data_IF_210595437120
#
_entry.id   IF_210595437120
#
_cell.length_a   1.000
_cell.length_b   1.000
_cell.length_c   1.000
_cell.angle_alpha   90.00
_cell.angle_beta   90.00
_cell.angle_gamma   90.00
#
_symmetry.space_group_name_H-M   'P 1'
#
loop_
_entity.id
_entity.type
_entity.pdbx_description
1 polymer ?
#
# COMPACT_ATOMS: atom_id res chain seq x y z
N UNK A 1 -11.01 21.92 -30.89
CA UNK A 1 -11.45 21.18 -30.07
C UNK A 1 -12.71 21.87 -29.26
N UNK A 2 -13.88 21.16 -29.68
CA UNK A 2 -15.22 21.22 -29.12
C UNK A 2 -15.45 21.45 -27.79
N UNK A 3 -16.37 22.59 -27.22
CA UNK A 3 -16.53 22.90 -25.81
C UNK A 3 -17.57 20.97 -25.70
N UNK A 4 -18.00 21.06 -26.56
CA UNK A 4 -18.97 19.21 -26.44
C UNK A 4 -18.38 17.98 -25.89
N UNK A 5 -16.63 18.13 -26.39
CA UNK A 5 -15.88 16.97 -26.68
C UNK A 5 -15.07 17.02 -25.24
N UNK A 6 -15.01 18.49 -24.57
CA UNK A 6 -14.87 18.44 -23.34
C UNK A 6 -15.57 18.07 -21.74
N UNK A 7 -16.76 18.61 -22.38
CA UNK A 7 -17.53 18.21 -21.41
C UNK A 7 -18.14 16.89 -21.55
N UNK A 8 -17.84 15.73 -22.61
CA UNK A 8 -17.64 14.59 -22.83
C UNK A 8 -16.91 13.46 -21.81
N UNK A 9 -15.47 14.11 -22.42
CA UNK A 9 -14.27 13.64 -21.74
C UNK A 9 -14.46 13.78 -20.26
N UNK A 10 -15.09 15.06 -19.37
CA UNK A 10 -14.72 14.92 -17.86
C UNK A 10 -15.79 14.16 -17.69
N UNK A 11 -17.29 14.17 -18.13
CA UNK A 11 -18.45 13.11 -17.78
C UNK A 11 -17.86 11.85 -17.70
N UNK A 12 -17.40 11.46 -18.79
CA UNK A 12 -16.91 9.76 -18.71
C UNK A 12 -15.34 10.20 -17.81
N UNK A 13 -14.44 10.79 -17.55
CA UNK A 13 -13.80 10.49 -16.48
C UNK A 13 -14.45 10.87 -15.22
N UNK A 14 -15.47 11.90 -14.81
CA UNK A 14 -16.37 11.54 -13.22
C UNK A 14 -16.96 9.94 -13.05
N UNK A 15 -17.30 9.84 -14.00
CA UNK A 15 -18.33 8.04 -14.03
C UNK A 15 -17.05 7.29 -14.17
N UNK A 16 -15.88 7.40 -14.74
CA UNK A 16 -15.04 6.30 -14.46
C UNK A 16 -14.33 6.22 -13.04
N UNK A 17 -14.22 7.27 -12.56
CA UNK A 17 -13.67 7.83 -10.93
C UNK A 17 -14.37 6.85 -9.83
N UNK A 18 -15.58 6.90 -10.25
CA UNK A 18 -16.88 5.88 -9.19
C UNK A 18 -16.28 4.64 -9.31
N UNK A 19 -16.30 4.14 -9.87
CA UNK A 19 -16.26 2.47 -10.08
C UNK A 19 -14.86 2.24 -9.71
N UNK A 20 -13.99 2.19 -9.35
CA UNK A 20 -13.25 1.84 -7.89
C UNK A 20 -13.63 1.95 -7.06
N UNK A 21 -13.99 0.08 -6.53
CA UNK A 21 -13.64 -0.12 -5.49
C UNK A 21 -13.11 0.87 -4.23
N UNK A 22 -13.96 1.94 -3.93
CA UNK A 22 -13.80 2.16 -2.64
C UNK A 22 -13.87 1.43 -1.33
N UNK A 23 -13.03 1.58 -0.91
CA UNK A 23 -13.28 1.02 0.66
C UNK A 23 -13.75 2.00 1.15
N UNK A 24 -14.87 1.00 1.97
CA UNK A 24 -16.30 2.02 2.64
C UNK A 24 -15.36 2.44 3.93
N UNK A 25 -14.29 3.40 3.84
CA UNK A 25 -13.71 4.01 4.67
C UNK A 25 -15.27 4.60 5.82
N UNK A 26 -15.32 4.11 7.22
CA UNK A 26 -16.17 4.61 7.65
C UNK A 26 -15.70 6.12 8.03
N UNK A 27 -16.74 7.17 8.37
CA UNK A 27 -16.36 8.85 8.62
C UNK A 27 -15.11 8.61 9.45
N UNK A 28 -14.99 7.92 10.66
CA UNK A 28 -13.89 8.25 11.50
C UNK A 28 -12.28 7.47 11.03
N UNK A 29 -12.84 6.88 10.11
CA UNK A 29 -11.66 6.02 9.83
C UNK A 29 -10.88 7.40 8.56
N UNK A 30 -11.53 8.55 8.48
CA UNK A 30 -11.14 9.66 7.54
C UNK A 30 -10.54 11.06 8.77
N UNK A 31 -11.74 11.14 9.25
CA UNK A 31 -11.45 12.10 10.82
C UNK A 31 -10.43 12.52 11.34
N UNK A 32 -9.72 11.35 11.54
CA UNK A 32 -8.59 11.49 12.61
C UNK A 32 -7.26 11.04 11.82
N UNK A 33 -7.26 10.47 10.36
CA UNK A 33 -6.13 10.35 9.54
C UNK A 33 -5.29 11.28 10.05
N UNK A 34 -3.85 10.44 10.69
CA UNK A 34 -3.03 11.01 11.38
C UNK A 34 -2.40 12.06 10.18
N UNK A 35 -2.67 13.82 11.03
CA UNK A 35 -2.20 14.52 10.56
C UNK A 35 -1.09 14.60 10.16
N UNK A 36 -0.59 14.42 8.77
CA UNK A 36 0.04 13.87 7.18
C UNK A 36 1.70 14.06 8.02
N UNK A 37 2.37 13.07 8.31
CA UNK A 37 3.75 13.10 8.84
C UNK A 37 4.37 13.39 9.92
N UNK A 38 3.62 12.73 10.95
CA UNK A 38 4.31 12.30 12.67
C UNK A 38 5.57 11.52 12.55
N UNK A 39 5.10 10.41 11.44
CA UNK A 39 5.99 9.22 11.62
C UNK A 39 7.35 9.46 10.88
N UNK A 40 7.29 10.61 9.54
CA UNK A 40 8.48 10.70 9.14
C UNK A 40 8.96 12.35 9.05
N UNK A 41 9.92 12.59 10.02
CA UNK A 41 10.24 14.02 9.64
C UNK A 41 10.79 14.67 8.29
N UNK A 42 11.58 13.20 7.36
CA UNK A 42 11.93 13.96 6.44
C UNK A 42 11.53 14.39 5.40
N UNK A 43 11.74 15.23 4.53
CA UNK A 43 10.84 15.97 4.04
C UNK A 43 9.97 15.60 2.65
N UNK A 44 11.66 15.05 1.90
CA UNK A 44 11.52 14.07 0.74
C UNK A 44 10.71 13.32 0.95
N UNK A 45 10.62 12.19 1.95
CA UNK A 45 9.70 11.18 2.24
C UNK A 45 8.17 11.56 2.35
N UNK A 46 7.71 13.10 1.87
CA UNK A 46 6.33 13.69 2.21
C UNK A 46 5.70 13.79 0.08
N UNK A 47 6.93 13.82 -0.26
CA UNK A 47 6.75 14.20 -1.34
C UNK A 47 6.24 13.38 -2.71
N UNK A 48 5.09 13.36 -3.47
CA UNK A 48 4.10 12.10 -4.05
C UNK A 48 5.18 11.40 -4.78
N UNK A 49 4.88 10.52 -5.21
CA UNK A 49 5.68 9.58 -6.19
C UNK A 49 5.63 10.45 -7.66
N UNK A 50 7.19 10.37 -7.84
CA UNK A 50 7.19 11.13 -9.55
C UNK A 50 7.82 10.21 -10.17
N UNK A 51 7.58 9.54 -11.17
CA UNK A 51 7.38 8.92 -12.34
C UNK A 51 8.86 9.12 -13.09
N UNK A 52 9.31 10.50 -13.21
CA UNK A 52 9.53 11.71 -14.19
C UNK A 52 9.16 11.39 -15.49
N UNK A 53 9.98 11.43 -16.50
CA UNK A 53 10.00 11.54 -17.87
C UNK A 53 10.95 10.75 -18.58
N UNK A 54 10.64 10.08 -19.96
CA UNK A 54 11.89 9.81 -20.86
C UNK A 54 12.73 10.57 -21.22
N UNK A 55 14.08 10.52 -21.29
CA UNK A 55 15.40 11.73 -21.55
C UNK A 55 15.07 12.13 -23.27
N UNK A 56 15.31 12.61 -23.62
CA UNK A 56 15.36 13.63 -24.98
C UNK A 56 16.55 13.29 -25.62
N UNK A 57 17.34 12.15 -25.53
CA UNK A 57 18.37 11.27 -26.30
C UNK A 57 19.77 11.65 -25.57
N UNK A 58 20.14 12.86 -24.87
CA UNK A 58 21.08 13.81 -24.74
C UNK A 58 21.71 13.33 -23.11
N UNK A 59 21.14 11.92 -22.87
CA UNK A 59 21.59 11.40 -21.21
C UNK A 59 21.70 10.03 -21.84
N UNK A 60 22.35 9.37 -22.21
CA UNK A 60 22.72 8.18 -22.35
C UNK A 60 22.55 6.92 -21.66
N UNK A 61 22.90 7.48 -19.87
CA UNK A 61 23.49 6.99 -19.13
C UNK A 61 22.33 6.76 -17.84
N UNK A 62 21.09 7.03 -18.47
CA UNK A 62 19.66 7.25 -17.65
C UNK A 62 18.67 6.18 -17.98
N UNK A 63 18.68 4.93 -17.92
CA UNK A 63 17.38 4.40 -18.10
C UNK A 63 16.04 4.06 -17.38
N UNK A 64 14.95 3.57 -17.73
CA UNK A 64 14.28 3.13 -16.76
C UNK A 64 14.19 1.80 -16.08
N UNK A 65 13.94 2.00 -15.04
CA UNK A 65 13.81 0.58 -14.35
C UNK A 65 13.14 1.01 -13.09
N UNK A 66 12.90 0.15 -12.22
CA UNK A 66 12.22 0.09 -10.81
C UNK A 66 12.52 0.64 -9.63
N UNK A 67 12.40 1.32 -9.05
CA UNK A 67 12.63 2.12 -7.55
C UNK A 67 11.07 2.07 -6.96
N UNK A 68 11.75 2.15 -5.35
CA UNK A 68 11.14 2.60 -4.60
C UNK A 68 10.55 3.91 -4.02
N UNK A 69 9.34 4.16 -3.70
CA UNK A 69 8.60 5.26 -2.89
C UNK A 69 8.01 5.28 -1.71
N UNK A 70 8.16 6.38 -0.59
CA UNK A 70 7.66 6.38 0.47
C UNK A 70 6.06 6.19 0.33
N UNK A 71 5.56 5.95 0.56
CA UNK A 71 3.82 6.44 0.35
C UNK A 71 3.84 6.92 2.38
N UNK A 72 3.75 8.01 2.95
CA UNK A 72 3.27 8.29 3.83
C UNK A 72 1.92 7.61 4.44
N UNK A 73 0.63 7.91 3.65
CA UNK A 73 -0.50 7.47 4.27
C UNK A 73 -0.36 5.77 4.91
N UNK A 74 0.11 4.94 3.69
CA UNK A 74 0.76 3.46 4.25
C UNK A 74 1.47 3.27 4.98
N UNK A 75 2.56 4.44 5.07
CA UNK A 75 3.80 3.87 6.02
C UNK A 75 4.79 3.13 5.85
N UNK A 76 5.03 3.49 4.31
CA UNK A 76 5.33 1.55 3.58
C UNK A 76 5.98 2.26 2.43
N UNK A 77 6.83 1.19 2.16
CA UNK A 77 7.63 1.63 0.28
C UNK A 77 6.95 0.32 -1.01
N UNK A 78 6.66 1.64 -1.38
CA UNK A 78 5.71 0.90 -2.77
C UNK A 78 6.93 0.97 -4.15
N UNK A 79 6.70 -0.04 -5.26
CA UNK A 79 7.40 -0.17 -6.29
C UNK A 79 7.04 1.01 -7.50
N UNK A 80 7.76 1.79 -8.31
CA UNK A 80 7.31 2.38 -9.65
C UNK A 80 8.22 2.50 -10.22
N UNK A 81 8.30 2.49 -11.71
CA UNK A 81 8.97 2.84 -12.83
C UNK A 81 9.35 4.13 -13.05
N UNK A 82 10.72 4.39 -12.79
CA UNK A 82 10.96 5.50 -12.74
C UNK A 82 11.15 5.58 -14.73
N UNK A 83 11.70 6.83 -15.37
CA UNK A 83 11.65 6.63 -16.77
C UNK A 83 12.46 7.31 -17.08
N UNK A 84 13.10 7.56 -16.26
CA UNK A 84 15.02 7.82 -16.64
C UNK A 84 15.38 9.30 -16.30
N UNK A 85 14.45 10.55 -16.66
CA UNK A 85 14.85 11.37 -16.33
C UNK A 85 14.00 12.47 -15.27
N UNK A 86 14.11 13.86 -14.41
CA UNK A 86 13.20 14.52 -13.65
C UNK A 86 13.12 13.60 -12.83
N UNK A 87 11.95 13.39 -11.88
CA UNK A 87 11.39 12.90 -10.75
C UNK A 87 11.77 14.11 -9.54
N UNK A 88 11.45 13.80 -8.36
CA UNK A 88 11.71 14.07 -7.38
C UNK A 88 12.40 12.71 -6.42
N UNK A 89 12.59 13.33 -5.37
CA UNK A 89 13.86 13.01 -4.12
C UNK A 89 13.47 11.53 -3.06
N UNK A 90 11.64 11.18 -3.17
CA UNK A 90 11.14 10.16 -2.90
C UNK A 90 11.41 8.89 -3.97
N UNK A 91 12.62 8.78 -4.00
CA UNK A 91 13.41 7.75 -4.54
C UNK A 91 14.36 7.15 -4.13
N UNK A 92 14.26 5.26 -4.57
CA UNK A 92 15.54 4.56 -4.17
C UNK A 92 15.25 3.29 -4.43
N UNK A 93 16.44 3.08 -4.62
CA UNK A 93 16.51 1.52 -5.34
C UNK A 93 16.61 0.16 -4.50
N UNK A 94 16.45 0.37 -3.47
CA UNK A 94 16.13 -0.88 -2.56
C UNK A 94 15.21 -0.48 -1.74
N UNK A 95 13.56 -0.77 -1.19
CA UNK A 95 12.58 -1.46 -0.62
C UNK A 95 13.62 -1.00 0.99
N UNK A 96 14.15 -1.30 1.44
CA UNK A 96 14.51 -1.66 2.72
C UNK A 96 15.29 0.05 2.90
N UNK A 97 16.42 0.52 1.82
CA UNK A 97 16.55 1.81 1.86
C UNK A 97 15.69 2.59 2.19
N UNK A 98 14.54 2.42 1.24
CA UNK A 98 13.15 3.62 1.74
C UNK A 98 13.08 3.66 2.93
N UNK A 99 12.35 2.13 3.28
CA UNK A 99 12.00 2.02 4.90
C UNK A 99 13.15 2.84 5.65
N UNK A 100 14.33 2.70 5.62
CA UNK A 100 15.23 2.83 6.77
C UNK A 100 15.45 4.29 6.83
N UNK A 101 15.14 4.98 5.80
CA UNK A 101 15.28 6.54 5.26
C UNK A 101 13.96 7.05 5.60
N UNK A 102 12.73 6.74 5.54
CA UNK A 102 11.71 7.45 5.37
C UNK A 102 11.04 7.04 6.79
N UNK A 103 10.84 6.16 7.35
CA UNK A 103 10.50 5.22 9.02
C UNK A 103 11.46 5.38 9.82
N UNK A 104 10.78 5.99 11.10
CA UNK A 104 11.84 6.39 12.57
C UNK A 104 12.16 4.80 12.66
N UNK A 105 13.37 4.59 13.13
CA UNK A 105 13.40 3.22 13.98
C UNK A 105 12.71 2.69 14.88
N UNK A 106 11.98 3.87 15.88
CA UNK A 106 11.38 4.21 16.62
C UNK A 106 9.96 3.45 16.67
N UNK A 107 9.37 3.50 15.06
CA UNK A 107 8.01 3.13 14.84
C UNK A 107 7.53 2.45 15.35
N UNK A 108 6.26 2.49 15.63
CA UNK A 108 5.55 1.21 16.41
C UNK A 108 4.57 0.84 15.88
N UNK A 109 3.25 1.75 15.32
CA UNK A 109 2.09 1.57 14.69
C UNK A 109 2.03 0.49 13.87
N UNK A 110 0.86 0.83 13.33
CA UNK A 110 0.18 -0.15 12.19
C UNK A 110 0.63 0.11 10.72
N UNK A 111 0.70 -0.65 10.17
CA UNK A 111 1.31 -0.10 8.21
C UNK A 111 0.00 -0.45 7.49
N UNK A 112 -0.15 0.22 6.42
CA UNK A 112 -1.00 0.36 5.39
C UNK A 112 -2.32 1.01 5.89
N UNK A 113 -2.39 2.44 6.09
CA UNK A 113 -3.01 3.20 5.82
C UNK A 113 -4.24 3.19 7.22
N UNK A 114 -4.32 2.30 7.43
CA UNK A 114 -5.50 2.06 8.54
C UNK A 114 -5.04 2.78 10.10
N UNK A 115 -5.54 3.22 10.51
CA UNK A 115 -5.32 3.44 11.93
C UNK A 115 -5.44 2.29 12.71
N UNK A 116 -4.72 1.92 14.19
CA UNK A 116 -4.86 1.07 15.17
C UNK A 116 -6.26 0.89 15.80
N UNK A 117 -7.06 -0.18 15.79
CA UNK A 117 -8.31 0.21 16.87
C UNK A 117 -8.46 0.89 17.77
N UNK A 118 -9.06 1.57 18.68
CA UNK A 118 -9.30 2.40 19.98
C UNK A 118 -9.49 1.27 20.96
N UNK A 119 -10.27 0.11 20.26
CA UNK A 119 -10.75 -0.84 21.19
C UNK A 119 -9.87 -1.74 21.30
N UNK A 120 -9.26 -1.49 22.42
CA UNK A 120 -7.87 -2.48 22.93
C UNK A 120 -9.26 -3.26 24.39
N UNK A 121 -9.19 -4.39 24.06
CA UNK A 121 -10.01 -5.09 25.26
C UNK A 121 -8.89 -5.45 26.74
N UNK A 122 -8.41 -4.43 27.30
CA UNK A 122 -7.37 -4.58 28.77
C UNK A 122 -7.73 -4.75 29.87
N UNK A 123 -6.92 -5.29 30.72
CA UNK A 123 -7.04 -5.91 32.06
C UNK A 123 -8.30 -4.77 32.75
N UNK A 124 -8.46 -3.91 32.30
CA UNK A 124 -9.60 -2.91 32.36
C UNK A 124 -10.74 -2.26 31.81
N UNK A 125 -10.83 -2.55 30.74
CA UNK A 125 -12.01 -1.92 29.82
C UNK A 125 -12.65 -2.74 29.72
N UNK A 126 -14.15 -1.90 29.91
CA UNK A 126 -15.41 -3.27 30.16
C UNK A 126 -15.85 -3.52 28.62
N UNK A 127 -15.32 -5.04 28.33
CA UNK A 127 -15.90 -5.60 27.08
C UNK A 127 -17.29 -6.28 27.81
N UNK A 128 -18.13 -5.09 27.57
CA UNK A 128 -19.31 -5.59 27.79
C UNK A 128 -20.27 -6.78 26.71
N UNK A 129 -20.50 -7.90 27.41
CA UNK A 129 -21.13 -9.02 26.90
C UNK A 129 -20.71 -10.11 26.87
N UNK A 130 -19.70 -10.77 26.92
CA UNK A 130 -19.43 -12.34 26.49
C UNK A 130 -18.65 -13.24 28.41
N UNK A 131 -19.14 -13.97 28.58
CA UNK A 131 -18.40 -14.54 29.93
C UNK A 131 -17.14 -15.18 29.93
N UNK A 132 -15.93 -14.66 29.68
CA UNK A 132 -14.71 -15.29 29.23
C UNK A 132 -13.98 -15.38 30.39
N UNK A 133 -13.28 -16.80 30.80
CA UNK A 133 -12.65 -16.34 32.11
C UNK A 133 -11.28 -15.85 32.02
N UNK A 134 -10.95 -15.45 33.54
CA UNK A 134 -9.98 -14.38 33.65
C UNK A 134 -8.17 -15.23 33.11
N UNK A 135 -7.63 -15.00 31.80
CA UNK A 135 -6.82 -16.08 30.97
C UNK A 135 -6.35 -15.06 30.22
N UNK A 136 -7.20 -14.19 29.50
CA UNK A 136 -7.36 -13.96 27.83
C UNK A 136 -6.78 -12.58 27.79
N UNK A 137 -5.95 -12.60 26.84
CA UNK A 137 -4.84 -11.75 26.74
C UNK A 137 -5.34 -10.67 25.22
N UNK A 138 -5.23 -9.35 25.59
CA UNK A 138 -5.46 -8.61 24.12
C UNK A 138 -6.05 -8.93 22.94
N UNK A 139 -7.47 -8.80 23.10
CA UNK A 139 -8.09 -9.76 21.90
C UNK A 139 -8.45 -8.33 20.99
N UNK A 140 -8.29 -8.18 19.75
CA UNK A 140 -8.70 -7.29 19.07
C UNK A 140 -9.93 -8.10 18.03
N UNK A 141 -10.86 -6.48 17.89
CA UNK A 141 -11.83 -6.77 16.61
C UNK A 141 -12.00 -7.47 16.12
N UNK A 142 -12.86 -8.09 15.30
CA UNK A 142 -12.71 -9.43 14.13
C UNK A 142 -12.25 -9.02 13.15
N UNK A 143 -12.21 -7.67 12.74
CA UNK A 143 -11.38 -7.09 11.25
C UNK A 143 -9.74 -6.66 11.69
N UNK A 144 -9.59 -6.97 13.10
CA UNK A 144 -8.14 -6.41 12.89
C UNK A 144 -7.69 -7.66 13.99
N UNK A 145 -6.05 -7.51 14.13
CA UNK A 145 -5.27 -8.64 14.30
C UNK A 145 -4.32 -7.93 15.66
N UNK A 146 -3.79 -8.43 16.19
CA UNK A 146 -2.10 -7.57 17.39
C UNK A 146 -1.46 -7.94 16.52
N UNK A 147 -1.16 -6.32 16.31
CA UNK A 147 0.54 -6.15 15.78
C UNK A 147 1.66 -6.31 17.13
N UNK A 148 2.38 -6.80 17.40
CA UNK A 148 3.22 -6.65 18.55
C UNK A 148 4.29 -5.53 18.11
N UNK A 149 4.21 -4.72 18.84
CA UNK A 149 5.05 -3.76 18.78
C UNK A 149 6.38 -3.64 19.64
N UNK A 150 7.47 -2.65 19.34
CA UNK A 150 8.80 -2.37 20.22
C UNK A 150 7.89 -1.50 21.61
N UNK A 151 7.08 -0.51 22.03
CA UNK A 151 6.99 0.17 22.97
C UNK A 151 5.42 -0.32 23.61
N UNK A 152 4.91 -0.53 22.50
CA UNK A 152 3.11 -1.26 22.57
C UNK A 152 2.83 -1.84 21.79
N UNK A 153 1.84 -3.06 22.19
CA UNK A 153 1.37 -3.76 20.91
C UNK A 153 -0.37 -2.74 20.13
N UNK A 154 -0.21 -3.38 19.22
CA UNK A 154 -1.14 -2.87 18.31
C UNK A 154 -2.57 -3.53 17.44
N UNK A 155 -3.89 -3.26 17.48
CA UNK A 155 -4.90 -3.43 16.90
C UNK A 155 -4.51 -3.38 15.25
N UNK A 156 -3.85 -3.89 14.51
CA UNK A 156 -4.10 -3.24 13.15
C UNK A 156 -5.00 -4.39 12.07
N UNK A 157 -5.40 -3.19 11.42
CA UNK A 157 -6.29 -3.54 10.51
C UNK A 157 -5.82 -5.38 9.75
N UNK A 158 -6.27 -5.81 9.45
CA UNK A 158 -6.01 -7.50 9.52
C UNK A 158 -5.80 -7.75 8.07
N UNK A 159 -6.71 -7.05 7.14
CA UNK A 159 -6.15 -7.54 6.12
C UNK A 159 -5.15 -6.82 5.40
N UNK A 160 -4.92 -4.93 6.09
CA UNK A 160 -3.73 -4.57 5.71
C UNK A 160 -2.64 -5.12 5.96
N UNK A 161 -2.38 -6.09 7.18
CA UNK A 161 -1.43 -6.44 7.59
C UNK A 161 -0.75 -7.72 7.32
N UNK A 162 -2.25 -8.41 6.49
CA UNK A 162 -1.66 -9.64 5.86
C UNK A 162 -1.53 -9.70 4.61
N UNK A 163 -1.78 -8.41 3.38
CA UNK A 163 -1.18 -8.05 2.00
C UNK A 163 0.18 -7.64 2.17
N UNK A 164 0.43 -6.88 3.27
CA UNK A 164 2.44 -6.50 3.78
C UNK A 164 3.45 -7.58 3.81
N UNK A 165 2.50 -8.71 4.98
CA UNK A 165 3.17 -10.06 5.08
C UNK A 165 2.81 -10.92 3.87
N UNK A 166 2.45 -10.39 2.55
CA UNK A 166 2.50 -11.15 1.68
C UNK A 166 1.37 -12.32 1.48
N UNK A 167 0.64 -12.37 1.65
CA UNK A 167 -0.34 -14.04 2.37
C UNK A 167 -0.79 -14.17 1.13
N UNK A 168 -0.83 -15.45 0.37
CA UNK A 168 -0.88 -15.92 -1.10
C UNK A 168 -2.61 -15.88 -1.15
N UNK A 169 -3.31 -16.00 0.20
CA UNK A 169 -4.96 -16.10 -0.04
C UNK A 169 -5.51 -15.16 0.07
N UNK A 170 -4.76 -13.98 0.01
CA UNK A 170 -5.33 -12.62 -0.47
C UNK A 170 -5.14 -12.01 -1.54
N UNK A 171 -3.53 -12.45 -2.19
CA UNK A 171 -2.98 -11.94 -3.24
C UNK A 171 -3.75 -12.92 -4.63
N UNK A 172 -5.19 -12.33 -4.96
CA UNK A 172 -5.73 -12.96 -5.92
C UNK A 172 -5.96 -12.89 -7.35
N UNK A 173 -5.27 -13.11 -8.20
CA UNK A 173 -5.10 -13.08 -9.93
C UNK A 173 -6.83 -13.15 -10.45
N UNK A 174 -7.79 -12.29 -10.29
CA UNK A 174 -8.98 -12.36 -10.63
C UNK A 174 -9.43 -11.84 -12.14
N UNK A 175 -9.83 -12.28 -12.75
CA UNK A 175 -10.45 -11.11 -14.02
C UNK A 175 -10.46 -11.38 -15.36
N UNK A 176 -11.70 -11.34 -16.47
CA UNK A 176 -11.68 -12.33 -17.83
C UNK A 176 -12.07 -13.74 -17.68
N UNK A 177 -12.31 -13.89 -19.04
CA UNK A 177 -12.37 -15.09 -19.69
C UNK A 177 -11.20 -16.03 -18.97
N UNK A 178 -10.02 -15.66 -17.88
CA UNK A 178 -8.94 -16.40 -17.17
C UNK A 178 -8.92 -16.97 -16.09
N UNK A 179 -9.33 -17.92 -15.75
CA UNK A 179 -9.93 -18.92 -14.10
C UNK A 179 -8.57 -19.31 -13.18
N UNK A 180 -7.78 -18.16 -13.11
CA UNK A 180 -6.95 -18.03 -12.08
C UNK A 180 -4.95 -18.06 -12.85
N UNK A 181 -4.89 -16.27 -12.46
CA UNK A 181 -3.76 -16.06 -12.65
C UNK A 181 -2.63 -16.33 -11.19
N UNK A 182 -1.12 -16.67 -11.72
CA UNK A 182 -0.30 -16.60 -10.71
C UNK A 182 0.04 -15.20 -10.42
N UNK A 183 0.43 -14.76 -9.33
CA UNK A 183 0.29 -13.35 -8.60
C UNK A 183 2.34 -14.05 -9.14
N UNK A 184 3.05 -12.35 -9.36
CA UNK A 184 4.41 -12.31 -9.30
C UNK A 184 5.14 -11.97 -8.25
N UNK A 185 5.91 -13.36 -7.81
CA UNK A 185 6.58 -13.38 -6.68
C UNK A 185 7.68 -12.45 -6.90
N UNK A 186 8.96 -12.00 -5.56
CA UNK A 186 10.17 -11.23 -5.33
C UNK A 186 11.00 -12.23 -5.25
N UNK A 187 11.94 -12.80 -5.72
CA UNK A 187 13.01 -13.63 -5.78
C UNK A 187 13.83 -13.73 -4.58
N UNK A 188 13.08 -13.68 -3.32
CA UNK A 188 13.61 -13.19 -1.86
C UNK A 188 14.37 -15.24 -1.50
N UNK A 189 15.02 -15.68 -0.79
CA UNK A 189 15.56 -16.23 -0.22
C UNK A 189 14.72 -17.22 0.93
N UNK A 190 13.48 -16.06 1.32
CA UNK A 190 12.70 -16.13 2.34
C UNK A 190 12.16 -17.58 2.23
N UNK A 191 11.76 -18.37 3.54
CA UNK A 191 11.23 -19.64 3.50
C UNK A 191 9.62 -19.02 3.24
N UNK A 192 9.05 -18.31 3.20
CA UNK A 192 8.08 -17.09 2.45
C UNK A 192 8.07 -16.74 1.04
N UNK A 193 6.92 -17.09 0.18
CA UNK A 193 7.40 -16.37 -0.67
C UNK A 193 6.82 -14.86 -0.32
N UNK A 194 7.49 -13.70 -0.69
CA UNK A 194 6.97 -12.60 -0.80
C UNK A 194 6.06 -11.80 -2.24
N UNK A 195 5.05 -11.27 -2.71
CA UNK A 195 4.56 -11.04 -3.55
C UNK A 195 5.23 -9.84 -3.79
N UNK A 196 5.14 -9.22 -5.18
CA UNK A 196 5.23 -7.78 -5.96
C UNK A 196 3.72 -6.89 -5.69
N UNK A 197 4.04 -6.13 -4.68
CA UNK A 197 2.76 -5.13 -4.08
C UNK A 197 2.98 -3.89 -4.48
N UNK A 198 2.27 -3.26 -5.61
CA UNK A 198 2.56 -1.84 -5.46
C UNK A 198 1.39 -0.76 -4.99
N UNK A 199 1.29 0.16 -4.86
CA UNK A 199 -0.05 1.10 -4.27
C UNK A 199 -0.82 1.22 -5.40
N UNK A 200 -0.55 1.26 -6.72
CA UNK A 200 -1.34 1.56 -7.84
C UNK A 200 -0.55 1.07 -9.14
N UNK A 201 -1.89 0.91 -10.20
CA UNK A 201 -1.37 0.33 -11.44
C UNK A 201 -0.70 1.17 -12.02
N UNK A 202 -1.07 2.70 -11.76
CA UNK A 202 -0.67 3.64 -12.63
C UNK A 202 1.19 3.99 -12.15
N UNK A 203 1.64 3.10 -11.65
CA UNK A 203 3.06 3.45 -11.21
C UNK A 203 3.49 2.38 -12.19
N UNK A 204 2.92 1.66 -12.84
CA UNK A 204 3.95 0.65 -14.21
C UNK A 204 4.99 -0.16 -13.45
N UNK A 205 4.73 -0.85 -11.97
CA UNK A 205 6.04 -1.53 -12.01
C UNK A 205 6.17 -2.84 -12.14
N UNK A 206 4.68 -3.15 -12.79
CA UNK A 206 4.75 -4.97 -13.06
C UNK A 206 6.00 -4.96 -14.22
N UNK A 207 6.66 -6.29 -14.45
CA UNK A 207 7.56 -6.89 -14.82
C UNK A 207 6.97 -7.40 -16.07
N UNK A 208 7.89 -7.42 -17.55
CA UNK A 208 7.32 -7.51 -18.39
C UNK A 208 6.64 -8.87 -18.52
N UNK A 209 5.37 -9.32 -19.55
CA UNK A 209 4.35 -9.98 -19.64
C UNK A 209 3.84 -10.13 -18.40
N UNK A 210 3.08 -9.62 -17.48
CA UNK A 210 2.56 -9.53 -16.43
C UNK A 210 1.67 -7.98 -16.56
N UNK A 211 -0.15 -8.90 -15.50
CA UNK A 211 -0.83 -8.05 -16.11
C UNK A 211 -1.00 -7.05 -14.31
N UNK A 212 -0.88 -5.66 -14.65
CA UNK A 212 -1.03 -4.85 -12.99
C UNK A 212 -2.52 -5.47 -12.76
N UNK A 213 -3.31 -5.41 -11.46
CA UNK A 213 -4.56 -5.85 -10.90
C UNK A 213 -4.44 -4.63 -10.22
N UNK A 214 -5.61 -3.72 -9.88
CA UNK A 214 -5.88 -2.55 -8.87
C UNK A 214 -6.61 -3.33 -8.27
N UNK A 215 -6.28 -3.70 -6.62
CA UNK A 215 -7.03 -3.77 -5.44
C UNK A 215 -7.40 -2.42 -4.76
N UNK A 216 -8.14 -3.08 -3.80
CA UNK A 216 -8.75 -1.88 -2.92
C UNK A 216 -7.03 -0.79 -2.18
N UNK A 217 -6.52 -1.53 -1.59
CA UNK A 217 -5.33 -1.06 -0.46
C UNK A 217 -4.44 -0.91 -1.66
N UNK A 218 -3.80 -2.16 -2.20
CA UNK A 218 -2.87 -2.45 -3.19
C UNK A 218 -2.71 -2.85 -4.55
N UNK A 219 -2.08 -2.75 -5.30
CA UNK A 219 -2.13 -3.39 -6.58
C UNK A 219 -0.93 -4.47 -6.98
N UNK A 220 -0.78 -5.08 -7.80
CA UNK A 220 -0.32 -6.53 -7.56
C UNK A 220 -0.52 -6.97 -9.19
N UNK A 221 1.01 -7.87 -9.26
CA UNK A 221 1.26 -7.95 -10.89
C UNK A 221 0.96 -9.79 -11.33
N UNK A 222 0.64 -9.96 -11.96
CA UNK A 222 -0.44 -11.47 -12.57
C UNK A 222 0.30 -12.05 -13.43
N UNK A 223 0.53 -12.80 -14.15
CA UNK A 223 0.81 -13.84 -15.10
C UNK A 223 -0.55 -13.98 -15.99
N UNK A 224 -0.86 -13.54 -17.02
CA UNK A 224 -1.87 -14.21 -17.38
C UNK A 224 -2.07 -15.77 -18.03
N UNK A 225 -2.88 -16.39 -17.90
CA UNK A 225 -2.54 -17.53 -18.70
C UNK A 225 -2.71 -18.14 -19.79
#
# INVERSE_FOLDING_TARGET
MNLFALIFIALVYTIYCEILPKIKYEPWMLEDMPERTRFTNVPECKLLPDTGEYCNGTNTNATSRIVYYFDPEMLECFPMRYKGCMGNENMFDDKEDCKSYCLKSDYDGCRGGIKPSERMCGWNSICEQENLNSTEHYMCSNDYMLVIGKKYDHCCYKASQLFLKSKEDLVRCMGGNFSKGTPVRLDTIEYHPVWLLGRSCSHDFCPENTVCQQGDLFAYCCYPK
#
